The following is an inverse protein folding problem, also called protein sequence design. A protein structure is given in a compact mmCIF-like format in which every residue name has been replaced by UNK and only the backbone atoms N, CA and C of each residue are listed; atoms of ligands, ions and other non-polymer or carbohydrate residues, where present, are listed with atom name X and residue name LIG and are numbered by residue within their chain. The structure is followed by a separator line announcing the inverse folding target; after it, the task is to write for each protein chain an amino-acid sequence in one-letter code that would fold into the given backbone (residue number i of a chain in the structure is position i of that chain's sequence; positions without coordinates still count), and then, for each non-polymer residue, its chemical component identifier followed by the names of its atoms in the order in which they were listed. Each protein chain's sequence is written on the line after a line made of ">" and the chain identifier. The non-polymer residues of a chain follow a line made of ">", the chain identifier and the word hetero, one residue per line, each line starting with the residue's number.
data_IF_297753180685
#
_entry.id   IF_297753180685
#
_cell.length_a   1.000
_cell.length_b   1.000
_cell.length_c   1.000
_cell.angle_alpha   90.00
_cell.angle_beta   90.00
_cell.angle_gamma   90.00
#
_symmetry.space_group_name_H-M   'P 1'
#
loop_
_entity.id
_entity.type
_entity.pdbx_description
1 polymer ?
#
# COMPACT_ATOMS: atom_id res chain seq x y z
N UNK A 1 8.32 2.18 -12.34
CA UNK A 1 9.23 2.70 -11.21
C UNK A 1 9.20 1.34 -10.24
N UNK A 2 7.91 1.44 -9.33
CA UNK A 2 8.09 -0.34 -8.33
C UNK A 2 8.84 -1.55 -8.70
N UNK A 3 9.11 -1.87 -9.81
CA UNK A 3 9.47 -3.29 -10.05
C UNK A 3 10.79 -2.84 -9.90
N UNK A 4 11.75 -1.83 -10.34
CA UNK A 4 12.82 -1.66 -10.20
C UNK A 4 13.63 -1.02 -9.12
N UNK A 5 12.41 -0.43 -8.03
CA UNK A 5 12.82 -0.57 -6.44
C UNK A 5 12.28 -1.98 -5.94
N UNK A 6 11.93 -2.65 -6.09
CA UNK A 6 11.61 -4.48 -5.63
C UNK A 6 13.01 -4.62 -5.80
N UNK A 7 13.73 -5.08 -7.16
CA UNK A 7 14.57 -5.91 -7.47
C UNK A 7 16.00 -4.74 -6.91
N UNK A 8 15.84 -3.45 -6.78
CA UNK A 8 16.66 -2.99 -6.16
C UNK A 8 17.07 -3.49 -4.90
N UNK A 9 15.96 -3.57 -4.04
CA UNK A 9 15.85 -3.90 -2.64
C UNK A 9 16.11 -4.99 -2.41
N UNK A 10 15.48 -6.08 -3.12
CA UNK A 10 16.07 -7.61 -3.13
C UNK A 10 17.11 -7.98 -3.11
N UNK A 11 18.19 -6.91 -4.27
CA UNK A 11 19.92 -7.46 -4.65
C UNK A 11 20.61 -6.82 -3.30
N UNK A 12 19.84 -5.39 -2.81
CA UNK A 12 20.82 -5.15 -2.01
C UNK A 12 20.68 -4.84 -0.59
N UNK A 13 19.61 -5.42 -0.09
CA UNK A 13 18.34 -5.68 1.52
C UNK A 13 17.95 -6.84 1.34
N UNK A 14 18.80 -7.85 1.20
CA UNK A 14 18.35 -9.07 1.78
C UNK A 14 17.37 -9.44 2.95
N UNK A 15 16.49 -9.69 3.69
CA UNK A 15 15.76 -9.85 4.57
C UNK A 15 16.90 -10.41 5.91
N UNK A 16 16.99 -10.61 7.10
CA UNK A 16 15.92 -9.19 7.43
C UNK A 16 15.89 -7.73 7.77
N UNK A 17 17.41 -7.51 6.11
CA UNK A 17 17.80 -6.08 6.48
C UNK A 17 16.53 -4.96 5.94
N UNK A 18 16.88 -3.88 6.66
CA UNK A 18 15.96 -2.78 6.64
C UNK A 18 16.34 -2.36 5.55
N UNK A 19 15.57 -1.64 4.38
CA UNK A 19 16.32 -0.74 3.13
C UNK A 19 16.36 0.28 3.60
N UNK A 20 17.74 1.00 3.20
CA UNK A 20 18.38 2.47 3.70
C UNK A 20 17.36 3.22 1.69
N UNK A 21 16.40 3.99 2.18
CA UNK A 21 15.64 4.64 1.36
C UNK A 21 16.43 5.67 0.85
N UNK A 22 17.78 5.90 1.46
CA UNK A 22 18.51 7.51 0.90
C UNK A 22 19.59 6.74 -0.27
N UNK A 23 20.00 5.18 -0.06
CA UNK A 23 20.29 4.73 -1.68
C UNK A 23 19.69 4.45 -2.08
N UNK A 24 17.96 4.08 -2.01
CA UNK A 24 17.26 4.02 -2.91
C UNK A 24 16.83 5.17 -3.86
N UNK A 25 16.41 5.81 -2.76
CA UNK A 25 16.23 7.33 -3.32
C UNK A 25 17.37 7.99 -4.18
N UNK A 26 18.37 7.81 -4.08
CA UNK A 26 19.76 7.40 -5.09
C UNK A 26 19.63 7.16 -6.34
N UNK A 27 19.10 5.64 -6.56
CA UNK A 27 19.12 5.14 -7.21
C UNK A 27 18.69 5.51 -8.59
N UNK A 28 17.32 5.65 -8.07
CA UNK A 28 15.84 5.80 -8.68
C UNK A 28 15.46 7.37 -9.47
N UNK A 29 16.46 8.03 -8.57
CA UNK A 29 16.55 9.47 -8.94
C UNK A 29 14.62 10.11 -8.26
N UNK A 30 14.47 9.93 -7.44
CA UNK A 30 12.84 9.95 -7.06
C UNK A 30 13.58 10.58 -5.13
N UNK A 31 12.25 11.47 -4.59
CA UNK A 31 12.59 11.70 -3.22
C UNK A 31 12.50 10.37 -2.46
N UNK A 32 13.13 10.57 -1.35
CA UNK A 32 13.09 9.40 0.06
C UNK A 32 11.62 9.21 0.53
N UNK A 33 10.89 10.57 0.55
CA UNK A 33 9.30 10.28 0.55
C UNK A 33 9.12 9.38 -0.10
N UNK A 34 9.05 9.46 -1.37
CA UNK A 34 8.37 8.82 -2.21
C UNK A 34 8.85 7.19 -2.69
N UNK A 35 10.07 7.24 -2.13
CA UNK A 35 10.58 5.53 -1.81
C UNK A 35 9.95 4.99 -0.80
N UNK A 36 9.79 5.95 0.78
CA UNK A 36 8.85 5.37 1.55
C UNK A 36 7.45 4.76 0.93
N UNK A 37 6.42 5.85 0.69
CA UNK A 37 5.22 5.65 0.40
C UNK A 37 5.33 4.26 -0.85
N UNK A 38 6.05 4.50 -1.82
CA UNK A 38 6.20 2.89 -2.76
C UNK A 38 6.20 1.73 -1.60
N UNK A 39 7.40 1.79 -0.93
CA UNK A 39 7.58 0.84 0.04
C UNK A 39 6.51 0.13 0.80
N UNK A 40 5.78 0.87 1.13
CA UNK A 40 4.62 0.46 1.97
C UNK A 40 3.51 0.49 1.29
N UNK A 41 3.30 0.93 -0.02
CA UNK A 41 2.53 -0.04 -1.18
C UNK A 41 2.27 -1.04 -1.30
N UNK A 42 3.95 -1.57 -1.87
CA UNK A 42 3.91 -2.86 -1.89
C UNK A 42 4.13 -3.71 -1.16
N UNK A 43 4.24 -3.36 0.07
CA UNK A 43 4.34 -4.21 1.76
C UNK A 43 2.77 -4.49 1.79
N UNK A 44 1.98 -3.48 1.40
CA UNK A 44 0.05 -3.96 1.45
C UNK A 44 0.42 -3.40 2.72
N UNK A 45 1.15 -2.30 3.21
CA UNK A 45 0.69 -0.93 3.92
C UNK A 45 0.00 0.19 3.52
N UNK A 46 -0.96 0.34 3.74
CA UNK A 46 -1.72 1.67 3.36
C UNK A 46 -1.92 2.53 5.01
N UNK A 47 -1.88 3.88 4.44
CA UNK A 47 -2.80 4.84 5.36
C UNK A 47 -4.04 5.21 5.22
N UNK A 48 -4.72 4.51 6.54
CA UNK A 48 -5.97 4.25 6.51
C UNK A 48 -6.78 5.56 6.84
N UNK A 49 -6.75 6.93 5.97
CA UNK A 49 -7.73 8.13 5.93
C UNK A 49 -8.44 7.92 5.48
N UNK A 50 -9.22 9.30 5.81
CA UNK A 50 -10.66 9.10 6.24
C UNK A 50 -11.03 9.47 4.46
N UNK A 51 -10.30 9.83 3.86
CA UNK A 51 -10.83 9.60 1.82
C UNK A 51 -10.21 8.28 1.65
N UNK A 52 -9.23 7.57 2.07
CA UNK A 52 -9.39 6.24 1.64
C UNK A 52 -10.71 5.82 2.15
N UNK A 53 -11.14 5.54 3.29
CA UNK A 53 -12.23 4.81 3.98
C UNK A 53 -13.43 5.08 3.03
N UNK A 54 -13.88 6.16 2.94
CA UNK A 54 -15.00 6.89 1.88
C UNK A 54 -15.05 6.57 0.53
N UNK A 55 -13.36 6.33 -0.03
CA UNK A 55 -13.81 5.36 -1.31
C UNK A 55 -13.53 4.13 -1.51
N UNK A 56 -13.23 3.21 -0.17
CA UNK A 56 -13.65 2.12 -0.10
C UNK A 56 -15.16 1.78 0.43
N UNK A 57 -15.74 2.72 1.12
CA UNK A 57 -17.30 2.78 1.19
C UNK A 57 -17.95 2.87 -0.64
N UNK A 58 -17.77 3.61 -1.56
CA UNK A 58 -18.08 3.86 -2.35
C UNK A 58 -18.08 3.08 -3.10
N UNK A 59 -16.59 2.43 -3.15
CA UNK A 59 -16.87 1.26 -4.59
C UNK A 59 -17.43 0.29 -3.82
N UNK A 60 -17.53 -0.02 -2.57
CA UNK A 60 -18.67 -1.23 -2.16
C UNK A 60 -20.27 -0.66 -2.06
N UNK A 61 -20.41 0.12 -2.49
CA UNK A 61 -21.79 0.46 -2.77
C UNK A 61 -22.25 0.30 -4.11
N UNK A 62 -21.31 0.72 -5.20
CA UNK A 62 -21.57 0.50 -6.72
C UNK A 62 -20.84 -1.21 -6.94
N UNK A 63 -20.76 -2.15 -5.89
CA UNK A 63 -20.89 -3.69 -5.72
C UNK A 63 -19.87 -3.98 -6.06
N UNK A 64 -18.51 -3.50 -5.79
CA UNK A 64 -17.69 -3.56 -6.14
C UNK A 64 -17.03 -5.24 -5.45
N UNK A 65 -16.16 -5.90 -5.41
CA UNK A 65 -15.86 -7.19 -4.20
C UNK A 65 -14.61 -6.80 -3.88
N UNK A 66 -14.34 -7.41 -2.51
CA UNK A 66 -13.41 -6.75 -1.19
C UNK A 66 -11.96 -7.23 -2.28
N UNK A 67 -11.82 -8.00 -2.59
CA UNK A 67 -10.76 -8.78 -3.26
C UNK A 67 -10.18 -7.06 -4.88
N UNK A 68 -11.19 -6.85 -5.03
CA UNK A 68 -10.70 -6.26 -6.73
C UNK A 68 -10.77 -4.49 -6.02
N UNK A 69 -11.47 -4.34 -4.59
CA UNK A 69 -11.11 -3.42 -3.80
C UNK A 69 -9.07 -3.14 -3.26
N UNK A 70 -9.53 -4.46 -2.98
CA UNK A 70 -7.91 -4.67 -2.14
C UNK A 70 -6.93 -3.87 -3.10
N UNK A 71 -6.96 -5.36 -4.53
CA UNK A 71 -5.97 -4.76 -5.64
C UNK A 71 -5.95 -3.26 -6.28
N UNK A 72 -7.11 -2.56 -5.84
CA UNK A 72 -7.08 -1.21 -6.49
C UNK A 72 -6.52 -0.49 -5.63
N UNK A 73 -6.36 -0.39 -3.98
CA UNK A 73 -6.08 0.57 -3.16
C UNK A 73 -4.58 0.08 -2.82
N UNK A 74 -3.85 -1.42 -2.88
CA UNK A 74 -2.58 -2.12 -3.63
C UNK A 74 -2.32 -3.11 -3.71
N UNK A 75 -1.28 -3.63 -4.89
CA UNK A 75 -1.78 -4.81 -5.31
C UNK A 75 -1.18 -6.29 -4.07
N UNK A 76 -0.53 -5.49 -3.30
CA UNK A 76 -0.29 -6.71 -2.21
C UNK A 76 -1.62 -6.68 -0.44
N UNK A 77 -1.89 -5.87 -0.76
CA UNK A 77 -3.20 -5.30 0.26
C UNK A 77 -4.13 -6.62 0.48
N UNK A 78 -3.83 -6.96 1.69
CA UNK A 78 -4.67 -8.48 2.27
C UNK A 78 -6.38 -7.65 2.24
N UNK A 79 -6.98 -8.67 1.45
CA UNK A 79 -8.48 -8.69 1.54
C UNK A 79 -8.89 -8.39 2.81
N UNK A 80 -8.64 -9.15 4.21
CA UNK A 80 -9.64 -9.05 5.08
C UNK A 80 -8.99 -7.54 5.34
N UNK A 81 -8.25 -6.68 5.62
CA UNK A 81 -7.56 -5.49 5.88
C UNK A 81 -8.74 -4.94 5.40
N UNK A 82 -9.14 -4.96 4.09
CA UNK A 82 -10.51 -4.29 3.52
C UNK A 82 -11.88 -4.37 4.39
N UNK A 83 -11.88 -5.87 4.97
CA UNK A 83 -13.40 -6.32 5.30
C UNK A 83 -13.12 -5.45 6.84
N UNK A 84 -12.38 -5.51 7.39
CA UNK A 84 -12.17 -5.13 8.71
C UNK A 84 -11.99 -3.57 9.12
N UNK A 85 -11.90 -2.58 8.14
CA UNK A 85 -12.12 -1.37 7.86
C UNK A 85 -13.37 -0.96 7.71
N UNK A 86 -14.27 -1.85 6.77
CA UNK A 86 -15.47 -1.39 6.61
C UNK A 86 -16.76 -1.88 7.80
N UNK A 87 -16.76 -3.23 8.43
CA UNK A 87 -16.67 -3.02 9.65
C UNK A 87 -16.58 -1.96 10.96
N UNK A 88 -15.45 -1.81 11.05
CA UNK A 88 -15.33 -0.77 11.80
C UNK A 88 -15.74 0.79 11.30
N UNK A 89 -15.96 0.65 10.50
CA UNK A 89 -16.59 2.32 9.81
C UNK A 89 -18.20 2.23 9.49
N UNK A 90 -18.77 0.97 9.96
CA UNK A 90 -20.05 0.69 10.22
C UNK A 90 -20.47 0.73 11.77
N UNK A 91 -19.70 0.34 12.56
CA UNK A 91 -19.56 0.42 14.06
C UNK A 91 -19.64 2.06 14.25
N UNK A 92 -19.48 3.04 14.11
CA UNK A 92 -19.03 4.07 14.12
C UNK A 92 -20.20 5.48 13.23
N UNK A 93 -20.73 4.95 11.83
CA UNK A 93 -21.96 5.30 12.06
C UNK A 93 -23.31 4.59 11.45
#
# INVERSE_FOLDING_TARGET
>A
MADRMKAFIADNYPAPATPNFRAVSNYLWITREDCIHMSDMLQGNIAWTDEIKARVVDMRKKGMLFKDISKQLSPNLSVSKVNDILVAFREVN
#
